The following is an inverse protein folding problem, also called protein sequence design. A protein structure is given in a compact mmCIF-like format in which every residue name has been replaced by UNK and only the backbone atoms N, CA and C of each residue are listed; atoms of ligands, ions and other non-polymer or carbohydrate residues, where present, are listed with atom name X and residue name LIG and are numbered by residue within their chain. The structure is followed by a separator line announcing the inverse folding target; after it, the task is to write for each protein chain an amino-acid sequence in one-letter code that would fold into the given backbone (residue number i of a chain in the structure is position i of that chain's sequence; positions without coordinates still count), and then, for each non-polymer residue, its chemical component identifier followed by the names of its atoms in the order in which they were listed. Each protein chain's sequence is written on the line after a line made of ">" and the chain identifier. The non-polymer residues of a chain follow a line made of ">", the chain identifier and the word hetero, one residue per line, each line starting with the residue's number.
data_IF_401958712945
#
_entry.id   IF_401958712945
#
_cell.length_a   1.000
_cell.length_b   1.000
_cell.length_c   1.000
_cell.angle_alpha   90.00
_cell.angle_beta   90.00
_cell.angle_gamma   90.00
#
_symmetry.space_group_name_H-M   'P 1'
#
loop_
_entity.id
_entity.type
_entity.pdbx_description
1 polymer ?
#
# COMPACT_ATOMS: atom_id res chain seq x y z
N UNK A 1 7.73 -9.62 -31.99
CA UNK A 1 7.80 -8.20 -31.87
C UNK A 1 8.89 -7.48 -31.45
N UNK A 2 9.27 -6.57 -31.52
CA UNK A 2 10.75 -5.63 -31.20
C UNK A 2 10.65 -5.98 -29.52
N UNK A 3 11.61 -6.21 -28.65
CA UNK A 3 11.77 -5.55 -27.06
C UNK A 3 11.70 -4.76 -26.82
N UNK A 4 10.62 -4.37 -26.16
CA UNK A 4 10.12 -3.42 -25.65
C UNK A 4 11.63 -2.32 -25.64
N UNK A 5 11.71 -1.07 -25.57
CA UNK A 5 13.11 -0.27 -24.93
C UNK A 5 13.04 0.08 -23.65
N UNK A 6 13.96 -1.07 -22.52
CA UNK A 6 13.10 -0.83 -21.32
C UNK A 6 12.78 0.57 -20.06
N UNK A 7 14.03 1.51 -20.96
CA UNK A 7 13.56 2.91 -20.50
C UNK A 7 12.63 3.44 -20.82
N UNK A 8 11.74 3.14 -22.22
CA UNK A 8 10.43 3.48 -22.47
C UNK A 8 9.42 3.42 -21.51
N UNK A 9 9.21 1.74 -21.48
CA UNK A 9 8.63 1.00 -20.46
C UNK A 9 8.46 1.55 -19.21
N UNK A 10 9.94 2.23 -18.69
CA UNK A 10 9.91 2.68 -17.15
C UNK A 10 9.29 4.03 -17.32
N UNK A 11 9.26 4.67 -17.74
CA UNK A 11 9.15 6.14 -18.26
C UNK A 11 7.61 6.03 -18.54
N UNK A 12 7.23 5.27 -19.38
CA UNK A 12 5.70 4.70 -19.42
C UNK A 12 4.84 4.78 -17.73
N UNK A 13 5.47 3.72 -17.28
CA UNK A 13 5.25 3.08 -15.62
C UNK A 13 4.96 4.39 -15.33
N UNK A 14 5.96 5.40 -14.96
CA UNK A 14 5.81 6.32 -14.24
C UNK A 14 4.86 7.22 -14.46
N UNK A 15 5.05 7.61 -15.19
CA UNK A 15 3.77 8.73 -15.98
C UNK A 15 2.25 7.92 -15.90
N UNK A 16 2.17 6.47 -16.04
CA UNK A 16 0.84 5.82 -15.71
C UNK A 16 0.42 6.32 -14.02
N UNK A 17 1.82 5.91 -13.06
CA UNK A 17 2.03 5.64 -11.76
C UNK A 17 0.84 7.11 -11.26
N UNK A 18 1.93 8.52 -11.62
CA UNK A 18 1.75 9.90 -11.29
C UNK A 18 0.22 10.31 -11.54
N UNK A 19 -0.15 9.76 -13.08
CA UNK A 19 -1.47 9.75 -13.72
C UNK A 19 -2.51 8.78 -12.26
N UNK A 20 -2.19 7.58 -12.04
CA UNK A 20 -3.44 6.96 -11.01
C UNK A 20 -3.17 7.47 -9.49
N UNK A 21 -2.05 8.30 -9.59
CA UNK A 21 -2.06 8.64 -7.79
C UNK A 21 -3.14 9.98 -7.92
N UNK A 22 -2.88 11.05 -9.13
CA UNK A 22 -3.87 12.35 -9.08
C UNK A 22 -5.14 11.78 -9.72
N UNK A 23 -5.56 11.12 -9.87
CA UNK A 23 -6.90 10.29 -9.99
C UNK A 23 -7.33 9.78 -9.04
N UNK A 24 -6.62 9.08 -8.29
CA UNK A 24 -7.11 8.28 -6.63
C UNK A 24 -7.06 9.53 -5.65
N UNK A 25 -6.66 10.56 -5.95
CA UNK A 25 -6.52 11.60 -4.80
C UNK A 25 -7.45 12.91 -5.39
N UNK A 26 -8.53 12.78 -6.13
CA UNK A 26 -8.75 13.47 -7.31
C UNK A 26 -10.37 14.10 -6.56
N UNK A 27 -11.15 13.19 -5.64
CA UNK A 27 -12.05 13.34 -4.63
C UNK A 27 -12.29 12.42 -3.59
N UNK A 28 -12.88 13.54 -2.57
CA UNK A 28 -12.62 12.69 -0.94
C UNK A 28 -13.34 11.63 -0.78
N UNK A 29 -14.31 11.53 -2.11
CA UNK A 29 -15.66 10.31 -1.96
C UNK A 29 -15.25 9.23 -2.87
N UNK A 30 -13.83 9.55 -3.61
CA UNK A 30 -13.55 8.41 -4.44
C UNK A 30 -11.99 8.19 -3.88
N UNK A 31 -11.31 8.52 -3.27
CA UNK A 31 -10.21 8.34 -2.69
C UNK A 31 -9.52 7.14 -2.47
N UNK A 32 -8.50 6.57 -3.05
CA UNK A 32 -7.93 5.45 -2.50
C UNK A 32 -7.16 5.58 -2.37
N UNK A 33 -6.87 5.77 -0.77
CA UNK A 33 -5.15 5.63 0.10
C UNK A 33 -4.49 4.61 -0.36
N UNK A 34 -5.56 3.25 -0.54
CA UNK A 34 -4.57 2.02 -0.71
C UNK A 34 -3.30 2.07 -1.95
N UNK A 35 -4.36 2.15 -3.12
CA UNK A 35 -3.69 2.28 -4.30
C UNK A 35 -2.64 3.36 -4.45
N UNK A 36 -3.02 4.49 -3.50
CA UNK A 36 -1.85 6.10 -3.63
C UNK A 36 -0.86 5.54 -2.70
N UNK A 37 -0.86 4.69 -1.52
CA UNK A 37 0.25 3.85 -1.11
C UNK A 37 1.02 3.31 -1.75
N UNK A 38 0.30 1.44 -2.42
CA UNK A 38 1.38 1.32 -3.31
C UNK A 38 1.72 1.55 -4.49
N UNK A 39 1.12 2.54 -5.57
CA UNK A 39 1.80 3.08 -6.23
C UNK A 39 2.93 4.32 -5.87
N UNK A 40 3.10 5.09 -4.97
CA UNK A 40 4.24 5.43 -4.37
C UNK A 40 5.39 4.62 -3.92
N UNK A 41 4.64 3.61 -3.18
CA UNK A 41 5.90 2.56 -2.62
C UNK A 41 7.05 2.33 -4.02
N UNK A 42 6.16 1.87 -4.89
CA UNK A 42 7.25 1.64 -6.15
C UNK A 42 8.18 2.18 -6.14
N UNK A 43 7.60 3.59 -6.20
CA UNK A 43 9.11 4.78 -7.02
C UNK A 43 9.74 5.15 -5.73
N UNK A 44 9.74 4.88 -4.40
CA UNK A 44 11.09 5.05 -3.35
C UNK A 44 11.97 4.54 -3.45
N UNK A 45 11.86 3.31 -3.68
CA UNK A 45 13.08 2.55 -4.90
C UNK A 45 13.50 2.73 -5.69
N UNK A 46 12.45 2.78 -6.48
CA UNK A 46 12.75 2.90 -7.96
C UNK A 46 13.10 4.34 -8.45
N UNK A 47 13.17 5.34 -7.90
CA UNK A 47 13.20 6.58 -8.68
C UNK A 47 14.73 6.62 -8.90
N UNK A 48 15.43 6.82 -8.02
CA UNK A 48 17.17 6.56 -8.78
C UNK A 48 17.58 6.00 -9.42
N UNK A 49 17.09 4.27 -9.66
CA UNK A 49 17.72 3.71 -10.85
C UNK A 49 16.93 3.96 -12.07
N UNK A 50 15.94 4.59 -12.03
CA UNK A 50 15.21 5.53 -13.50
C UNK A 50 15.80 6.35 -13.69
N UNK A 51 15.92 7.63 -13.14
CA UNK A 51 16.85 8.78 -13.13
C UNK A 51 18.11 8.14 -13.73
N UNK A 52 18.94 7.55 -13.13
CA UNK A 52 20.46 7.02 -13.46
C UNK A 52 20.57 6.42 -14.90
N UNK A 53 19.47 5.76 -15.27
CA UNK A 53 18.93 5.09 -16.70
C UNK A 53 19.01 6.35 -17.54
N UNK A 54 18.05 6.87 -17.03
CA UNK A 54 17.60 8.24 -18.26
C UNK A 54 18.68 8.97 -18.31
N UNK A 55 19.55 9.68 -17.50
CA UNK A 55 20.47 10.24 -17.88
C UNK A 55 22.08 9.72 -18.01
N UNK A 56 21.85 8.80 -17.97
CA UNK A 56 23.46 7.80 -18.84
C UNK A 56 23.88 8.68 -19.80
N UNK A 57 25.28 8.66 -19.82
CA UNK A 57 26.17 8.91 -20.76
C UNK A 57 25.93 7.73 -22.49
N UNK A 58 26.20 6.65 -21.64
CA UNK A 58 26.28 5.49 -22.94
C UNK A 58 24.61 4.52 -22.83
N UNK A 59 24.08 4.92 -24.24
CA UNK A 59 23.31 3.83 -24.54
C UNK A 59 22.82 2.74 -23.94
N UNK A 60 24.07 1.62 -24.61
CA UNK A 60 24.11 0.20 -23.74
C UNK A 60 24.28 0.14 -21.97
N UNK A 61 24.52 1.06 -21.52
CA UNK A 61 24.79 1.19 -20.27
C UNK A 61 22.95 1.52 -19.72
N UNK A 62 22.86 2.85 -19.94
CA UNK A 62 20.94 3.36 -19.69
C UNK A 62 20.49 2.04 -20.07
N UNK A 63 20.00 1.44 -21.26
CA UNK A 63 19.29 0.28 -21.19
C UNK A 63 19.31 -0.80 -20.53
N UNK A 64 21.04 -1.06 -19.93
CA UNK A 64 21.02 -2.23 -19.09
C UNK A 64 20.56 -2.00 -18.21
N UNK A 65 20.95 -0.63 -16.88
CA UNK A 65 19.99 -0.27 -15.91
C UNK A 65 18.49 -0.30 -15.75
N UNK A 66 18.37 0.19 -17.46
CA UNK A 66 16.50 0.38 -17.15
C UNK A 66 16.38 -0.88 -17.09
N UNK A 67 16.87 -2.37 -17.46
CA UNK A 67 16.56 -3.45 -17.47
C UNK A 67 16.35 -4.02 -16.28
N UNK A 68 17.82 -4.12 -15.96
CA UNK A 68 17.81 -4.14 -14.21
C UNK A 68 16.71 -3.43 -13.28
N UNK A 69 16.11 -2.06 -13.24
CA UNK A 69 15.51 -1.78 -12.75
C UNK A 69 14.29 -2.54 -12.52
N UNK A 70 13.59 -2.45 -14.07
CA UNK A 70 12.14 -3.22 -14.63
C UNK A 70 12.22 -4.92 -13.86
N UNK A 71 13.62 -5.50 -14.00
CA UNK A 71 13.90 -7.09 -12.78
C UNK A 71 13.20 -6.70 -11.60
N UNK A 72 14.02 -5.60 -11.04
CA UNK A 72 14.22 -5.32 -9.85
C UNK A 72 12.55 -4.88 -9.15
N UNK A 73 12.18 -4.07 -9.56
CA UNK A 73 10.43 -3.72 -9.72
C UNK A 73 9.52 -5.05 -9.82
N UNK A 74 9.94 -5.86 -10.82
CA UNK A 74 8.97 -7.27 -10.73
C UNK A 74 8.86 -7.63 -10.05
N UNK A 75 10.23 -8.14 -8.93
CA UNK A 75 9.94 -8.65 -7.62
C UNK A 75 9.19 -8.46 -7.10
N UNK A 76 8.21 -7.57 -6.98
CA UNK A 76 7.65 -6.79 -5.88
C UNK A 76 6.26 -6.17 -6.52
N UNK A 77 6.37 -6.49 -7.99
CA UNK A 77 4.79 -5.65 -8.53
C UNK A 77 4.52 -6.01 -9.90
N UNK A 78 5.29 -7.45 -9.86
CA UNK A 78 5.32 -7.66 -11.59
C UNK A 78 3.86 -7.53 -12.34
N UNK A 79 2.74 -7.79 -11.14
CA UNK A 79 1.27 -8.07 -11.69
C UNK A 79 0.86 -6.49 -12.05
N UNK A 80 1.17 -5.59 -11.56
CA UNK A 80 0.77 -3.85 -12.27
C UNK A 80 1.69 -3.72 -12.90
N UNK A 81 2.93 -3.76 -12.80
CA UNK A 81 3.50 -3.53 -14.42
C UNK A 81 3.59 -4.38 -15.33
N UNK A 82 2.97 -5.12 -15.34
CA UNK A 82 2.75 -6.15 -16.69
C UNK A 82 1.34 -5.15 -17.49
N UNK A 83 0.05 -5.12 -15.93
CA UNK A 83 -1.24 -3.90 -16.32
C UNK A 83 -0.85 -2.52 -17.05
N UNK A 84 0.05 -2.04 -16.25
CA UNK A 84 0.03 -0.41 -16.72
C UNK A 84 0.55 -0.69 -17.79
N UNK A 85 1.99 -1.55 -18.23
CA UNK A 85 3.10 -1.34 -19.31
C UNK A 85 1.91 -2.27 -20.93
N UNK A 86 0.55 -2.53 -20.76
CA UNK A 86 0.08 -2.92 -21.24
C UNK A 86 -1.04 -1.89 -21.72
N UNK A 87 -1.76 -1.05 -21.09
CA UNK A 87 -2.28 -0.02 -21.21
C UNK A 87 -1.32 0.96 -22.05
N UNK A 88 -0.06 1.26 -21.92
CA UNK A 88 0.97 2.08 -22.05
C UNK A 88 1.22 1.09 -23.73
N UNK A 89 0.91 0.33 -24.05
CA UNK A 89 1.05 -0.17 -25.48
C UNK A 89 2.74 -1.17 -25.22
N UNK A 90 2.77 -1.59 -24.24
CA UNK A 90 4.10 -2.43 -24.33
C UNK A 90 4.11 -4.10 -23.53
N UNK A 91 4.21 -4.89 -24.13
CA UNK A 91 4.25 -6.42 -23.79
C UNK A 91 5.51 -6.41 -22.85
N UNK A 92 5.16 -6.16 -21.83
CA UNK A 92 6.38 -6.47 -20.60
C UNK A 92 6.57 -7.98 -20.13
N UNK A 93 5.26 -8.91 -19.91
CA UNK A 93 5.22 -9.89 -19.62
C UNK A 93 6.26 -10.97 -20.02
N UNK A 94 6.45 -10.84 -21.70
CA UNK A 94 7.29 -11.67 -21.83
C UNK A 94 8.96 -11.14 -21.85
N UNK A 95 9.41 -10.33 -21.13
CA UNK A 95 10.18 -10.00 -21.07
C UNK A 95 11.08 -9.98 -19.60
N UNK A 96 9.78 -10.20 -18.72
CA UNK A 96 10.46 -10.36 -17.24
C UNK A 96 10.93 -11.66 -17.13
N UNK A 97 11.67 -12.31 -16.39
CA UNK A 97 11.59 -13.74 -15.62
C UNK A 97 10.29 -14.42 -15.26
N UNK A 98 10.48 -15.62 -14.94
CA UNK A 98 9.19 -16.34 -14.35
C UNK A 98 9.27 -15.89 -13.36
N UNK A 99 8.16 -15.24 -12.99
CA UNK A 99 7.79 -14.70 -11.14
C UNK A 99 8.19 -15.52 -10.60
N UNK A 100 8.78 -15.24 -8.92
CA UNK A 100 9.75 -15.78 -8.48
C UNK A 100 8.96 -16.70 -7.41
N UNK A 101 9.19 -17.93 -7.08
CA UNK A 101 8.54 -18.59 -6.36
C UNK A 101 7.66 -17.90 -5.22
N UNK A 102 6.45 -17.73 -4.72
CA UNK A 102 5.52 -17.60 -3.52
C UNK A 102 5.12 -18.54 -2.51
N UNK A 103 5.89 -18.66 -1.78
CA UNK A 103 5.87 -19.42 -0.81
C UNK A 103 6.63 -19.18 0.25
N UNK A 104 6.75 -20.66 1.41
CA UNK A 104 7.38 -20.38 2.61
C UNK A 104 8.93 -20.04 2.13
N UNK A 105 9.36 -19.35 2.77
CA UNK A 105 11.21 -18.76 2.51
C UNK A 105 12.29 -19.37 4.03
N UNK A 106 13.60 -19.43 3.77
CA UNK A 106 14.28 -19.01 4.93
C UNK A 106 14.74 -17.66 4.83
N UNK A 107 15.04 -16.82 6.37
CA UNK A 107 15.32 -15.42 6.69
C UNK A 107 16.97 -15.96 6.81
N UNK A 108 17.53 -14.75 7.21
CA UNK A 108 18.89 -14.76 7.10
C UNK A 108 19.67 -15.33 8.25
N UNK A 109 18.95 -15.97 8.78
CA UNK A 109 19.32 -16.74 10.56
C UNK A 109 18.94 -18.67 9.51
N UNK A 110 18.40 -18.62 8.63
CA UNK A 110 18.30 -19.84 7.91
C UNK A 110 16.36 -20.47 8.28
N UNK A 111 16.00 -19.99 9.26
CA UNK A 111 14.32 -20.02 9.61
C UNK A 111 13.34 -20.16 8.61
N UNK A 112 13.03 -20.79 7.98
CA UNK A 112 11.79 -20.86 7.47
C UNK A 112 10.55 -20.10 7.63
N UNK A 113 10.28 -19.18 6.97
CA UNK A 113 9.21 -17.95 7.34
C UNK A 113 7.94 -18.46 6.57
N UNK A 114 6.72 -17.88 7.05
CA UNK A 114 5.53 -17.80 5.93
C UNK A 114 5.70 -16.47 4.88
N UNK A 115 5.16 -17.32 4.31
CA UNK A 115 4.52 -16.02 3.03
C UNK A 115 3.13 -15.73 2.94
N UNK A 116 2.72 -14.29 2.94
CA UNK A 116 1.77 -14.30 2.69
C UNK A 116 0.37 -14.91 1.46
N UNK A 117 -0.23 -15.60 2.39
CA UNK A 117 -1.16 -17.22 1.53
C UNK A 117 -2.32 -16.51 1.14
N UNK A 118 -3.19 -16.67 0.14
CA UNK A 118 -4.43 -16.80 -0.11
C UNK A 118 -5.42 -17.58 0.91
N UNK A 119 -6.12 -16.94 1.31
CA UNK A 119 -7.24 -17.24 2.24
C UNK A 119 -8.34 -18.56 1.83
N UNK A 120 -7.84 -19.68 1.28
CA UNK A 120 -8.06 -21.08 1.32
C UNK A 120 -8.95 -21.51 2.17
N UNK A 121 -9.73 -22.47 1.96
CA UNK A 121 -10.23 -23.84 3.07
C UNK A 121 -8.88 -24.70 3.94
N UNK A 122 -7.59 -24.73 3.16
CA UNK A 122 -6.62 -25.86 3.43
C UNK A 122 -5.79 -24.42 4.42
N UNK A 123 -5.46 -23.29 3.93
CA UNK A 123 -5.06 -21.96 4.95
C UNK A 123 -5.46 -22.01 6.49
N UNK A 124 -7.21 -21.65 5.99
CA UNK A 124 -7.84 -21.97 7.50
C UNK A 124 -7.58 -23.00 8.33
N UNK A 125 -7.68 -24.78 7.64
CA UNK A 125 -7.66 -25.86 8.61
C UNK A 125 -6.21 -26.01 8.67
N UNK A 126 -4.63 -25.27 8.13
CA UNK A 126 -3.42 -25.24 8.74
C UNK A 126 -3.22 -24.45 9.66
N UNK A 127 -3.98 -23.09 9.27
CA UNK A 127 -3.91 -21.87 10.88
C UNK A 127 -4.42 -22.49 11.89
N UNK A 128 -5.49 -23.34 11.77
CA UNK A 128 -6.37 -23.61 12.92
C UNK A 128 -5.65 -25.09 13.59
N UNK A 129 -5.36 -25.82 13.40
CA UNK A 129 -4.26 -26.61 13.51
C UNK A 129 -2.62 -25.73 14.67
N UNK A 130 -2.86 -24.99 13.97
CA UNK A 130 -1.01 -24.32 14.90
C UNK A 130 -1.93 -23.28 15.95
N UNK A 131 -2.49 -22.38 15.48
CA UNK A 131 -3.16 -21.25 16.54
C UNK A 131 -4.77 -21.72 17.06
N UNK A 132 -4.64 -21.10 18.47
CA UNK A 132 -5.93 -21.13 18.85
C UNK A 132 -7.11 -19.89 18.67
N UNK A 133 -7.76 -19.83 17.64
CA UNK A 133 -8.49 -18.78 17.10
C UNK A 133 -9.37 -18.05 17.82
N UNK A 134 -10.36 -19.13 18.94
CA UNK A 134 -11.48 -18.53 19.88
C UNK A 134 -10.70 -18.20 20.89
N UNK A 135 -9.37 -18.09 21.52
CA UNK A 135 -9.20 -17.30 22.47
C UNK A 135 -7.71 -16.26 21.99
N UNK A 136 -8.29 -16.14 20.80
CA UNK A 136 -7.55 -14.80 19.93
C UNK A 136 -8.03 -13.41 20.66
N UNK A 137 -7.55 -12.17 20.46
CA UNK A 137 -7.56 -10.78 20.75
C UNK A 137 -7.56 -9.84 19.50
N UNK A 138 -8.42 -8.92 18.31
CA UNK A 138 -8.38 -8.21 17.71
C UNK A 138 -7.68 -7.28 18.19
N UNK A 139 -6.19 -6.72 17.36
CA UNK A 139 -5.79 -5.69 18.14
C UNK A 139 -5.49 -4.91 17.33
N UNK A 140 -5.93 -5.23 15.96
CA UNK A 140 -6.11 -3.80 14.89
C UNK A 140 -7.61 -4.27 14.17
N UNK A 141 -8.43 -3.27 14.17
CA UNK A 141 -9.34 -3.76 12.44
C UNK A 141 -9.37 -2.07 12.26
N UNK A 142 -9.56 -2.25 10.68
CA UNK A 142 -9.95 -1.64 10.04
C UNK A 142 -10.35 -1.82 8.28
N UNK A 143 -12.09 -0.86 8.26
CA UNK A 143 -12.74 -0.96 7.28
C UNK A 143 -12.33 0.37 6.27
N UNK A 144 -12.61 0.68 5.16
CA UNK A 144 -11.74 1.56 4.06
C UNK A 144 -12.33 1.33 3.15
N UNK A 145 -12.96 2.84 2.37
CA UNK A 145 -13.10 2.68 1.21
C UNK A 145 -12.05 3.00 -0.02
N UNK A 146 -11.65 1.77 -0.80
CA UNK A 146 -11.10 1.92 -1.83
C UNK A 146 -11.25 2.32 -3.11
N UNK A 147 -11.84 3.38 -3.38
CA UNK A 147 -12.71 3.97 -4.33
C UNK A 147 -13.63 3.70 -4.20
N UNK A 148 -14.50 3.04 -4.87
CA UNK A 148 -15.74 2.78 -4.68
C UNK A 148 -15.81 1.30 -3.92
N UNK A 149 -15.14 0.36 -3.82
CA UNK A 149 -14.93 -0.67 -3.51
C UNK A 149 -14.43 -0.30 -1.97
N UNK A 150 -14.77 -1.48 -0.83
CA UNK A 150 -14.57 -1.95 0.58
C UNK A 150 -13.79 -3.01 0.61
N UNK A 151 -12.64 -2.29 1.55
CA UNK A 151 -11.48 -3.19 1.55
C UNK A 151 -11.67 -3.59 3.32
N UNK A 152 -11.12 -4.92 4.11
CA UNK A 152 -10.67 -4.61 5.11
C UNK A 152 -9.44 -5.35 5.93
N UNK A 153 -8.87 -4.73 6.71
CA UNK A 153 -7.84 -5.42 7.38
C UNK A 153 -8.07 -5.88 8.98
N UNK A 154 -8.50 -6.74 9.48
CA UNK A 154 -8.00 -7.80 10.64
C UNK A 154 -7.18 -8.00 11.06
N UNK A 155 -6.19 -7.29 12.46
CA UNK A 155 -5.08 -8.58 12.91
C UNK A 155 -5.51 -8.79 14.37
N UNK A 156 -5.21 -9.92 14.64
CA UNK A 156 -5.40 -10.48 15.67
C UNK A 156 -4.29 -11.10 16.59
N UNK A 157 -3.86 -11.11 18.08
CA UNK A 157 -3.24 -11.75 18.58
C UNK A 157 -3.81 -13.12 19.12
N UNK A 158 -2.99 -14.37 18.70
CA UNK A 158 -3.48 -15.88 18.62
C UNK A 158 -2.61 -16.51 19.91
N UNK A 159 -2.87 -17.30 20.38
CA UNK A 159 -2.25 -18.26 21.23
C UNK A 159 -1.78 -19.39 20.76
N UNK A 160 -0.34 -20.09 20.64
CA UNK A 160 -0.15 -20.59 19.83
C UNK A 160 -0.44 -22.42 20.36
N UNK A 161 -0.46 -23.33 19.72
CA UNK A 161 -1.17 -24.92 19.95
C UNK A 161 0.16 -25.52 19.88
N UNK A 162 1.32 -24.86 19.73
CA UNK A 162 2.56 -25.61 19.75
C UNK A 162 3.53 -24.96 20.97
N UNK A 163 4.23 -26.05 21.12
CA UNK A 163 5.47 -25.27 22.13
C UNK A 163 6.18 -24.03 21.48
N UNK A 164 7.12 -23.58 21.65
CA UNK A 164 7.87 -22.32 21.59
C UNK A 164 8.71 -21.50 22.44
N UNK A 165 9.82 -21.54 21.58
CA UNK A 165 11.20 -20.81 22.85
C UNK A 165 11.02 -19.17 22.80
N UNK A 166 9.37 -18.79 23.04
CA UNK A 166 9.00 -16.89 23.13
C UNK A 166 8.04 -17.12 23.27
N UNK A 167 7.98 -16.13 24.23
CA UNK A 167 6.75 -15.17 25.01
C UNK A 167 5.86 -14.60 24.41
N UNK A 168 6.43 -14.00 23.10
CA UNK A 168 5.69 -13.41 22.53
C UNK A 168 4.74 -13.54 21.79
N UNK A 169 2.89 -12.75 21.78
CA UNK A 169 2.34 -13.71 21.41
C UNK A 169 2.25 -13.88 19.78
N UNK A 170 1.94 -14.53 18.85
CA UNK A 170 1.77 -14.59 17.23
C UNK A 170 1.04 -13.71 16.89
N UNK A 171 0.54 -12.88 16.09
CA UNK A 171 -0.44 -12.61 15.23
C UNK A 171 -0.62 -13.06 13.58
N UNK A 172 -1.61 -12.65 13.33
CA UNK A 172 -2.76 -12.95 11.80
C UNK A 172 -3.13 -12.25 11.40
N UNK A 173 -2.82 -11.81 10.60
CA UNK A 173 -3.11 -10.34 9.84
C UNK A 173 -3.97 -10.83 8.65
N UNK A 174 -4.96 -10.46 8.43
CA UNK A 174 -6.11 -10.73 7.29
C UNK A 174 -6.56 -9.92 6.34
N UNK A 175 -5.96 -9.91 5.31
CA UNK A 175 -6.08 -8.44 4.23
C UNK A 175 -7.76 -8.96 3.36
N UNK A 176 -8.47 -8.12 3.35
CA UNK A 176 -10.00 -8.79 2.46
C UNK A 176 -10.15 -7.55 2.01
N UNK A 177 -10.62 -8.21 0.14
CA UNK A 177 -11.07 -7.41 -0.54
C UNK A 177 -12.35 -7.73 -1.32
N UNK A 178 -12.57 -6.68 -1.86
CA UNK A 178 -13.93 -6.03 -2.12
C UNK A 178 -15.39 -6.60 -0.81
N UNK A 179 -15.07 -6.32 0.24
CA UNK A 179 -15.38 -6.28 0.95
C UNK A 179 -17.11 -6.25 0.74
N UNK A 180 -18.38 -7.45 1.09
CA UNK A 180 -19.18 -7.10 0.79
C UNK A 180 -20.62 -7.07 2.28
N UNK A 181 -19.78 -7.58 3.20
CA UNK A 181 -20.54 -7.09 4.74
C UNK A 181 -19.26 -7.34 6.11
N UNK A 182 -19.88 -5.96 6.76
CA UNK A 182 -18.98 -6.05 7.66
C UNK A 182 -20.11 -5.37 8.62
N UNK A 183 -20.41 -6.13 10.22
CA UNK A 183 -20.33 -6.03 11.17
C UNK A 183 -19.90 -5.74 12.17
N UNK A 184 -18.95 -5.16 13.04
CA UNK A 184 -18.33 -4.95 13.93
C UNK A 184 -18.14 -4.26 15.00
N UNK A 185 -18.64 -4.55 16.41
CA UNK A 185 -18.61 -3.47 17.40
C UNK A 185 -17.15 -3.92 18.28
N UNK A 186 -16.72 -2.76 19.00
CA UNK A 186 -15.70 -3.00 20.27
C UNK A 186 -15.99 -3.87 21.28
N UNK A 187 -17.45 -4.94 21.82
CA UNK A 187 -17.94 -6.13 22.04
C UNK A 187 -17.35 -7.32 21.31
N UNK A 188 -17.28 -7.58 20.04
CA UNK A 188 -16.58 -8.45 19.45
C UNK A 188 -15.28 -8.28 19.05
N UNK A 189 -14.63 -7.89 20.16
CA UNK A 189 -13.04 -7.84 19.76
C UNK A 189 -12.47 -9.30 20.50
N UNK A 190 -13.29 -10.56 20.98
CA UNK A 190 -12.82 -11.58 21.70
C UNK A 190 -13.09 -12.64 21.12
N UNK A 191 -12.01 -13.76 20.42
CA UNK A 191 -12.47 -14.86 19.56
C UNK A 191 -12.74 -14.42 18.54
N UNK A 192 -12.02 -15.40 17.40
CA UNK A 192 -12.33 -15.00 16.17
C UNK A 192 -12.71 -16.52 15.83
N UNK A 193 -13.34 -16.90 14.06
CA UNK A 193 -13.67 -17.99 13.59
C UNK A 193 -12.81 -17.88 11.91
N UNK A 194 -12.67 -18.36 11.14
CA UNK A 194 -12.39 -18.15 9.82
C UNK A 194 -13.08 -19.41 8.88
N UNK A 195 -13.99 -19.07 8.04
CA UNK A 195 -14.62 -19.71 7.26
C UNK A 195 -13.97 -19.04 5.81
N UNK A 196 -14.35 -20.40 4.68
CA UNK A 196 -14.25 -19.61 2.97
C UNK A 196 -15.48 -20.64 2.80
N UNK A 197 -16.14 -19.93 1.64
CA UNK A 197 -17.09 -20.36 1.16
C UNK A 197 -17.13 -20.29 -0.82
N UNK A 198 -18.04 -20.24 -1.04
CA UNK A 198 -17.64 -19.91 -2.68
C UNK A 198 -18.38 -18.88 -3.05
N UNK A 199 -18.64 -17.62 -2.16
CA UNK A 199 -18.81 -16.46 -2.11
C UNK A 199 -17.66 -15.33 -1.47
N UNK A 200 -16.56 -16.47 -1.02
CA UNK A 200 -15.41 -15.81 -0.26
C UNK A 200 -15.47 -15.74 1.10
N UNK A 201 -13.69 -15.68 1.52
CA UNK A 201 -13.26 -15.61 2.96
C UNK A 201 -14.49 -14.92 4.04
N UNK A 202 -15.22 -15.11 4.51
CA UNK A 202 -15.59 -14.64 5.99
C UNK A 202 -14.67 -14.91 7.56
N UNK A 203 -14.55 -14.05 7.99
CA UNK A 203 -13.73 -13.56 9.29
C UNK A 203 -15.55 -13.52 10.64
N UNK A 204 -15.17 -14.59 11.33
CA UNK A 204 -16.04 -14.00 12.70
C UNK A 204 -15.81 -13.57 13.76
N UNK A 205 -15.85 -12.67 14.63
CA UNK A 205 -15.03 -11.86 15.65
C UNK A 205 -16.36 -11.88 16.83
N UNK A 206 -15.77 -12.11 18.03
CA UNK A 206 -16.85 -12.48 18.92
C UNK A 206 -17.88 -12.98 18.85
N UNK A 207 -19.08 -12.23 19.31
CA UNK A 207 -20.47 -13.08 19.06
C UNK A 207 -21.32 -12.72 18.24
N UNK A 208 -21.23 -11.29 17.57
CA UNK A 208 -22.25 -10.95 16.58
C UNK A 208 -21.28 -10.54 15.21
N UNK A 209 -20.23 -10.47 15.66
CA UNK A 209 -18.75 -9.66 14.93
C UNK A 209 -18.76 -10.15 13.22
N UNK A 210 -18.82 -9.83 11.99
CA UNK A 210 -17.83 -10.63 11.03
C UNK A 210 -17.56 -9.66 10.17
N UNK A 211 -16.63 -9.88 9.08
CA UNK A 211 -16.40 -8.91 7.61
C UNK A 211 -16.42 -10.53 7.00
N UNK A 212 -17.14 -10.26 6.11
CA UNK A 212 -17.67 -11.09 4.37
C UNK A 212 -16.64 -9.64 3.10
N UNK A 213 -15.80 -11.14 2.56
CA UNK A 213 -15.17 -10.26 1.40
C UNK A 213 -15.12 -11.60 0.09
N UNK A 214 -14.71 -10.97 -0.57
CA UNK A 214 -15.15 -11.78 -1.66
C UNK A 214 -13.49 -12.71 -2.06
N UNK A 215 -12.52 -11.91 -2.00
CA UNK A 215 -11.32 -12.34 -1.45
C UNK A 215 -10.53 -12.02 -0.30
N UNK A 216 -8.93 -12.64 -0.06
CA UNK A 216 -8.08 -12.32 0.90
C UNK A 216 -7.08 -13.21 1.13
N UNK A 217 -6.28 -12.72 1.55
CA UNK A 217 -4.76 -13.19 2.03
C UNK A 217 -4.68 -13.14 3.51
N UNK A 218 -3.97 -14.18 4.31
CA UNK A 218 -3.33 -13.98 5.44
C UNK A 218 -1.89 -13.82 5.46
N UNK A 219 -1.34 -12.94 6.69
CA UNK A 219 0.10 -13.09 6.92
C UNK A 219 -0.37 -13.40 8.10
N UNK A 220 0.65 -14.52 8.44
CA UNK A 220 1.12 -15.13 9.84
C UNK A 220 2.71 -14.25 10.09
N UNK A 221 2.86 -13.37 11.82
CA UNK A 221 3.70 -12.83 12.16
C UNK A 221 3.87 -13.82 13.16
N UNK A 222 4.81 -14.58 13.28
CA UNK A 222 5.26 -15.29 14.32
C UNK A 222 6.76 -15.94 14.36
N UNK A 223 7.46 -15.18 15.24
CA UNK A 223 8.86 -15.83 15.07
C UNK A 223 9.18 -17.34 15.22
N UNK A 224 8.44 -17.82 16.13
CA UNK A 224 8.39 -19.31 16.34
C UNK A 224 7.50 -19.89 14.95
N UNK A 225 7.02 -19.37 13.61
CA UNK A 225 5.98 -20.28 12.95
C UNK A 225 7.11 -21.61 12.63
N UNK A 226 8.26 -21.63 12.38
CA UNK A 226 9.32 -22.53 11.77
C UNK A 226 8.90 -23.79 13.20
N UNK A 227 8.59 -23.54 14.39
CA UNK A 227 8.38 -24.77 15.28
C UNK A 227 7.03 -25.14 15.53
N UNK A 228 6.27 -24.87 14.28
CA UNK A 228 4.67 -24.96 14.00
C UNK A 228 4.82 -26.47 12.94
N UNK A 229 3.73 -27.24 13.43
CA UNK A 229 3.34 -28.07 12.62
C UNK A 229 3.66 -27.76 10.72
N UNK A 230 2.81 -26.93 10.39
CA UNK A 230 2.88 -26.07 8.88
C UNK A 230 4.70 -25.74 8.65
N UNK A 231 5.36 -24.95 9.90
CA UNK A 231 6.66 -24.60 9.64
C UNK A 231 7.34 -25.74 9.61
N UNK A 232 7.18 -26.92 9.82
CA UNK A 232 8.00 -27.90 10.21
C UNK A 232 7.77 -28.66 8.44
N UNK A 233 6.82 -28.55 8.04
CA UNK A 233 6.38 -29.29 7.00
C UNK A 233 6.81 -28.28 6.07
N UNK A 234 7.30 -27.07 5.48
CA UNK A 234 7.84 -25.97 4.89
C UNK A 234 9.43 -26.38 4.88
N UNK A 235 9.70 -26.59 6.18
CA UNK A 235 11.61 -26.67 6.63
C UNK A 235 12.09 -27.55 5.68
N UNK A 236 11.09 -28.50 5.79
CA UNK A 236 11.60 -29.83 5.10
C UNK A 236 11.73 -30.11 3.07
N UNK A 237 11.04 -29.06 2.70
CA UNK A 237 10.43 -29.10 1.01
C UNK A 237 11.43 -27.46 0.85
N UNK A 238 11.40 -26.39 1.98
CA UNK A 238 12.10 -25.24 1.21
C UNK A 238 13.73 -25.10 1.09
N UNK A 239 14.29 -25.25 0.09
CA UNK A 239 15.54 -25.80 0.63
C UNK A 239 16.75 -24.27 1.03
N UNK A 240 17.64 -24.47 1.01
CA UNK A 240 18.59 -23.68 1.58
C UNK A 240 18.64 -22.65 0.58
N UNK A 241 18.51 -21.34 0.97
CA UNK A 241 18.52 -20.25 0.78
C UNK A 241 19.69 -19.99 -0.19
N UNK A 242 19.46 -19.55 -1.44
CA UNK A 242 20.74 -19.30 -2.31
C UNK A 242 21.55 -18.44 -1.24
N UNK A 243 23.09 -18.38 -1.60
CA UNK A 243 23.60 -17.38 -0.46
C UNK A 243 23.60 -16.34 -1.41
N UNK A 244 23.01 -15.26 -1.13
CA UNK A 244 22.91 -14.06 -0.68
C UNK A 244 23.63 -13.53 -2.11
N UNK A 245 23.88 -13.68 -2.91
CA UNK A 245 24.35 -12.92 -4.00
C UNK A 245 23.73 -11.20 -4.23
N UNK A 246 23.77 -10.64 -2.98
CA UNK A 246 22.52 -9.54 -3.36
C UNK A 246 22.73 -8.64 -4.79
N UNK A 247 21.18 -8.87 -4.89
CA UNK A 247 20.97 -7.98 -6.32
C UNK A 247 21.72 -6.61 -6.33
N UNK A 248 22.90 -6.39 -7.86
CA UNK A 248 23.49 -5.48 -7.33
C UNK A 248 22.77 -4.51 -7.34
N UNK A 249 23.21 -3.60 -6.48
CA UNK A 249 21.86 -2.45 -6.30
C UNK A 249 22.14 -1.53 -7.21
N UNK A 250 21.30 -0.69 -7.94
CA UNK A 250 21.84 -0.02 -9.28
C UNK A 250 22.32 1.42 -9.11
N UNK A 251 23.34 1.43 -9.78
CA UNK A 251 24.40 2.72 -9.61
C UNK A 251 23.13 4.05 -9.34
N UNK A 252 24.09 5.01 -8.70
CA UNK A 252 23.57 6.06 -7.99
C UNK A 252 23.72 7.28 -9.22
N UNK A 253 22.68 8.17 -9.31
CA UNK A 253 22.25 8.87 -10.09
C UNK A 253 23.99 9.98 -9.71
N UNK A 254 24.65 9.94 -10.97
CA UNK A 254 25.98 10.82 -10.79
C UNK A 254 26.02 12.43 -11.41
N UNK A 255 25.00 12.57 -11.90
CA UNK A 255 25.09 14.14 -12.50
C UNK A 255 23.71 15.14 -11.67
N UNK A 256 24.31 16.22 -11.26
CA UNK A 256 23.58 16.99 -10.45
C UNK A 256 22.41 17.61 -10.68
N UNK A 257 22.16 18.28 -11.92
CA UNK A 257 20.70 17.86 -12.22
C UNK A 257 19.61 16.55 -12.52
N UNK A 258 20.08 15.72 -12.79
CA UNK A 258 19.21 14.39 -13.08
C UNK A 258 19.22 14.01 -11.37
N UNK A 259 20.22 14.37 -10.69
CA UNK A 259 20.17 14.12 -8.83
C UNK A 259 19.11 15.13 -8.71
N UNK A 260 18.96 16.51 -8.21
CA UNK A 260 18.44 16.95 -8.26
C UNK A 260 16.76 16.88 -8.59
N UNK A 261 16.60 16.51 -9.54
CA UNK A 261 15.14 16.22 -9.73
C UNK A 261 14.72 15.06 -9.91
N UNK A 262 15.75 13.81 -9.48
CA UNK A 262 15.80 12.28 -8.90
C UNK A 262 15.53 12.57 -7.36
N UNK A 263 16.03 12.97 -6.79
CA UNK A 263 15.97 13.74 -5.13
C UNK A 263 14.42 14.12 -5.14
N UNK A 264 13.97 15.49 -5.52
CA UNK A 264 12.72 16.12 -5.66
C UNK A 264 11.99 15.28 -5.64
N UNK A 265 11.40 14.56 -6.89
CA UNK A 265 10.44 12.98 -7.20
C UNK A 265 10.65 11.84 -5.72
N UNK A 266 12.04 11.79 -5.37
CA UNK A 266 11.66 10.70 -4.72
C UNK A 266 11.28 11.09 -3.27
N UNK A 267 11.44 12.61 -3.05
CA UNK A 267 11.20 12.92 -1.72
C UNK A 267 9.31 13.57 -1.99
N UNK A 268 8.74 14.12 -3.06
CA UNK A 268 6.94 14.13 -3.41
C UNK A 268 6.56 12.87 -2.98
N UNK A 269 7.59 11.48 -3.72
CA UNK A 269 6.57 10.10 -3.91
C UNK A 269 6.84 9.89 -2.22
N UNK A 270 7.82 10.25 -1.05
CA UNK A 270 7.80 9.78 0.08
C UNK A 270 6.93 10.95 0.83
N UNK A 271 6.80 12.00 0.19
CA UNK A 271 5.48 12.87 0.96
C UNK A 271 4.29 12.17 0.79
N UNK A 272 3.79 11.98 -0.28
CA UNK A 272 2.53 11.65 -1.05
C UNK A 272 2.53 10.20 -0.22
N UNK A 273 3.18 9.10 0.01
CA UNK A 273 3.38 7.89 0.98
C UNK A 273 3.18 7.74 2.06
N UNK A 274 3.33 9.31 2.98
CA UNK A 274 3.22 9.94 4.18
C UNK A 274 1.74 9.28 4.22
N UNK A 275 0.93 9.68 3.52
CA UNK A 275 -0.38 8.74 3.33
C UNK A 275 -0.98 7.34 4.10
N UNK A 276 0.05 6.53 3.83
CA UNK A 276 0.02 5.15 4.76
C UNK A 276 0.13 5.66 6.50
N UNK A 277 -0.11 6.58 6.98
CA UNK A 277 -0.36 7.43 8.39
C UNK A 277 -1.99 7.92 8.33
N UNK A 278 -2.85 6.86 8.53
CA UNK A 278 -4.62 7.28 8.52
C UNK A 278 -4.86 9.10 9.23
N UNK A 279 -3.55 9.67 10.28
CA UNK A 279 -4.14 10.77 10.60
C UNK A 279 -3.82 11.86 9.94
N UNK A 280 -2.92 11.48 8.69
CA UNK A 280 -2.49 12.50 7.56
C UNK A 280 -2.86 12.35 5.97
N UNK A 281 -4.11 12.13 6.60
CA UNK A 281 -4.70 12.01 4.77
C UNK A 281 -5.13 13.31 4.93
N UNK A 282 -5.70 13.95 5.89
CA UNK A 282 -6.05 15.54 5.29
C UNK A 282 -5.06 16.22 4.91
N UNK A 283 -3.88 16.06 4.55
CA UNK A 283 -2.58 16.49 4.11
C UNK A 283 -2.93 16.86 2.83
N UNK A 284 -3.27 18.32 2.48
CA UNK A 284 -3.41 18.56 0.86
C UNK A 284 -2.57 18.40 -0.22
N UNK A 285 -2.78 18.23 -1.26
CA UNK A 285 -2.23 18.77 -2.30
C UNK A 285 -1.39 17.38 -2.89
N UNK A 286 -1.60 15.90 -2.81
CA UNK A 286 -1.35 14.70 -3.25
C UNK A 286 -1.60 15.08 -5.28
N UNK A 287 -2.82 15.38 -5.26
CA UNK A 287 -2.86 15.55 -6.87
C UNK A 287 -2.30 16.68 -7.55
N UNK A 288 -2.24 17.54 -6.91
CA UNK A 288 -1.45 18.96 -7.19
C UNK A 288 0.46 18.53 -7.33
N UNK A 289 0.47 17.97 -6.24
CA UNK A 289 2.33 16.82 -6.50
C UNK A 289 2.01 16.20 -7.70
N UNK A 290 0.98 15.68 -7.83
CA UNK A 290 1.07 14.53 -9.40
C UNK A 290 1.15 15.49 -10.47
N UNK A 291 0.36 16.48 -10.61
CA UNK A 291 -0.03 17.74 -11.91
C UNK A 291 1.63 17.58 -12.28
N UNK A 292 2.37 18.28 -11.06
CA UNK A 292 3.65 19.15 -11.55
C UNK A 292 4.34 17.96 -12.52
N UNK A 293 3.96 16.70 -11.85
CA UNK A 293 5.30 15.76 -12.64
C UNK A 293 4.67 14.91 -13.51
N UNK A 294 3.43 15.95 -14.24
CA UNK A 294 2.47 14.63 -15.44
C UNK A 294 3.32 15.07 -16.66
N UNK A 295 3.80 13.55 -17.18
CA UNK A 295 4.63 13.61 -18.38
C UNK A 295 6.19 13.41 -17.87
N UNK A 296 6.85 13.19 -16.43
CA UNK A 296 7.83 13.05 -16.11
C UNK A 296 8.49 12.22 -16.75
N UNK A 297 7.83 11.02 -17.15
CA UNK A 297 8.50 9.64 -18.50
C UNK A 297 8.80 10.36 -19.46
N UNK A 298 7.65 11.39 -20.45
CA UNK A 298 8.17 11.64 -21.63
C UNK A 298 9.30 12.36 -21.29
N UNK A 299 9.79 13.32 -20.61
CA UNK A 299 10.57 14.30 -20.48
C UNK A 299 11.63 13.51 -20.20
N UNK A 300 11.78 12.49 -18.92
CA UNK A 300 13.19 11.60 -18.69
C UNK A 300 13.73 11.06 -20.32
N UNK A 301 12.82 10.38 -21.04
CA UNK A 301 12.78 9.68 -22.50
C UNK A 301 13.37 10.78 -23.47
N UNK A 302 13.40 11.88 -23.42
CA UNK A 302 12.71 13.21 -24.17
C UNK A 302 14.57 13.67 -23.70
N UNK A 303 15.27 13.91 -22.52
CA UNK A 303 16.74 14.15 -22.10
C UNK A 303 17.15 12.77 -22.73
N UNK A 304 17.06 11.72 -22.27
CA UNK A 304 17.98 10.44 -22.56
C UNK A 304 18.30 10.60 -24.14
N UNK A 305 18.21 10.75 -25.22
CA UNK A 305 17.90 10.88 -26.18
C UNK A 305 19.08 12.28 -26.41
N UNK A 306 19.63 12.89 -25.77
CA UNK A 306 20.32 14.14 -25.59
C UNK A 306 21.60 13.94 -25.99
N UNK A 307 22.50 14.06 -26.29
CA UNK A 307 24.07 13.99 -26.54
C UNK A 307 24.96 14.90 -25.26
N UNK A 308 24.41 15.86 -25.25
CA UNK A 308 25.06 16.94 -24.34
C UNK A 308 24.39 16.83 -22.45
N UNK A 309 25.09 17.23 -21.75
CA UNK A 309 25.12 17.04 -20.34
C UNK A 309 24.05 18.71 -20.15
N UNK A 310 24.53 19.68 -20.97
CA UNK A 310 23.54 20.77 -20.88
C UNK A 310 22.64 20.67 -21.72
N UNK A 311 21.81 20.09 -22.82
CA UNK A 311 20.53 19.89 -23.32
C UNK A 311 19.86 19.05 -22.31
N UNK A 312 20.16 17.97 -21.75
CA UNK A 312 20.04 17.17 -20.93
C UNK A 312 19.26 18.12 -19.77
N UNK A 313 20.45 18.87 -19.00
CA UNK A 313 19.74 20.18 -17.92
C UNK A 313 18.63 20.98 -18.91
N UNK A 314 18.60 21.11 -19.49
CA UNK A 314 17.56 21.96 -20.18
C UNK A 314 16.22 21.38 -20.17
N UNK A 315 15.79 20.08 -20.71
CA UNK A 315 15.09 19.27 -20.75
C UNK A 315 14.93 18.76 -19.03
N UNK A 316 15.43 18.42 -18.28
CA UNK A 316 15.24 17.99 -17.01
C UNK A 316 14.40 19.41 -15.91
N UNK A 317 14.74 20.66 -16.41
CA UNK A 317 14.55 22.15 -15.53
C UNK A 317 13.13 21.92 -14.83
N UNK A 318 12.10 21.41 -15.78
CA UNK A 318 10.19 21.44 -15.11
C UNK A 318 10.63 20.40 -14.28
N UNK A 319 10.95 19.17 -14.49
CA UNK A 319 11.41 18.42 -12.96
C UNK A 319 12.36 18.89 -11.45
N UNK A 320 13.10 19.51 -12.28
CA UNK A 320 13.50 20.73 -10.76
C UNK A 320 12.72 21.11 -10.23
N UNK A 321 12.62 22.49 -11.14
CA UNK A 321 11.59 23.47 -10.38
C UNK A 321 10.00 22.80 -10.00
N UNK A 322 9.47 21.64 -9.99
CA UNK A 322 8.68 21.01 -9.50
C UNK A 322 9.15 20.50 -8.27
N UNK A 323 10.30 20.34 -8.06
CA UNK A 323 10.72 19.78 -6.75
C UNK A 323 11.35 21.67 -5.94
N UNK A 324 11.49 22.74 -6.34
CA UNK A 324 11.71 23.60 -5.58
C UNK A 324 10.35 24.16 -4.84
N UNK A 325 9.15 23.37 -5.11
CA UNK A 325 7.62 24.13 -4.64
C UNK A 325 7.60 23.06 -3.95
N UNK A 326 7.78 22.85 -2.65
CA UNK A 326 6.84 21.35 -2.10
C UNK A 326 5.95 21.85 -1.31
N UNK A 327 5.12 21.43 -0.99
CA UNK A 327 4.22 21.39 -0.12
C UNK A 327 3.43 22.58 0.54
N UNK A 328 2.74 24.16 0.00
CA UNK A 328 2.78 24.59 1.36
C UNK A 328 1.48 24.00 2.34
N UNK A 329 1.83 23.92 3.49
CA UNK A 329 0.95 23.03 4.53
C UNK A 329 -0.63 23.90 4.34
N UNK A 330 -1.43 23.88 4.40
CA UNK A 330 -2.87 24.42 4.38
C UNK A 330 -2.90 25.10 5.37
N UNK A 331 -3.30 26.01 5.73
CA UNK A 331 -3.48 26.68 7.66
C UNK A 331 -4.10 25.29 8.02
N UNK A 332 -3.49 25.51 9.29
CA UNK A 332 -4.40 24.35 10.24
C UNK A 332 -5.63 24.82 10.34
N UNK A 333 -6.74 24.25 9.78
CA UNK A 333 -7.89 23.87 10.20
C UNK A 333 -8.60 23.53 11.37
N UNK A 334 -8.43 24.95 12.49
CA UNK A 334 -8.67 24.16 14.24
C UNK A 334 -9.58 22.39 13.90
N UNK A 335 -9.05 22.43 14.71
CA UNK A 335 -10.14 20.68 14.71
C UNK A 335 -12.07 21.32 15.07
N UNK A 336 -12.51 21.13 14.29
CA UNK A 336 -13.50 22.06 14.39
C UNK A 336 -14.56 21.20 14.87
N UNK A 337 -15.57 21.37 15.48
CA UNK A 337 -17.15 20.61 16.08
C UNK A 337 -17.54 19.48 14.89
N UNK A 338 -18.09 18.30 14.91
CA UNK A 338 -18.28 17.31 14.28
C UNK A 338 -19.45 17.49 13.21
N UNK A 339 -18.72 17.66 11.92
CA UNK A 339 -19.61 18.11 11.01
C UNK A 339 -21.41 17.77 11.24
N UNK A 340 -22.31 18.38 10.27
CA UNK A 340 -23.29 18.56 10.44
C UNK A 340 -23.89 17.00 9.32
N UNK A 341 -23.57 15.61 10.34
CA UNK A 341 -23.76 14.50 9.63
C UNK A 341 -24.65 14.33 8.17
N UNK A 342 -25.51 14.98 7.84
CA UNK A 342 -26.53 15.11 6.58
C UNK A 342 -25.73 15.02 5.55
N UNK A 343 -24.70 15.28 5.01
CA UNK A 343 -23.66 15.38 3.92
C UNK A 343 -22.30 14.93 4.35
N UNK A 344 -22.12 14.23 5.09
CA UNK A 344 -21.06 13.29 5.40
C UNK A 344 -20.46 12.17 5.07
N UNK A 345 -20.06 11.77 4.34
CA UNK A 345 -19.36 10.09 3.74
C UNK A 345 -18.93 9.53 4.53
N UNK A 346 -18.86 8.13 5.58
CA UNK A 346 -17.80 7.66 6.04
C UNK A 346 -16.85 6.78 4.83
N UNK A 347 -15.51 6.92 4.92
CA UNK A 347 -14.73 6.65 4.03
C UNK A 347 -13.83 5.68 4.58
N UNK A 348 -13.36 6.08 6.05
CA UNK A 348 -12.61 4.31 6.71
C UNK A 348 -12.90 4.46 8.50
N UNK A 349 -13.11 3.46 8.58
CA UNK A 349 -12.59 3.13 10.30
C UNK A 349 -11.60 2.44 10.66
N UNK A 350 -10.91 3.10 11.64
CA UNK A 350 -9.86 2.19 11.98
C UNK A 350 -9.75 2.20 13.44
N UNK A 351 -9.82 0.87 14.40
CA UNK A 351 -9.88 0.60 15.67
C UNK A 351 -8.08 0.09 15.95
N UNK A 352 -7.74 0.09 17.03
CA UNK A 352 -6.31 -0.19 17.49
C UNK A 352 -6.38 -0.29 18.95
N UNK A 353 -6.81 -1.80 19.57
CA UNK A 353 -6.11 -1.64 21.08
C UNK A 353 -5.65 -1.59 21.37
N UNK A 354 -5.14 -1.23 23.03
CA UNK A 354 -3.94 -1.07 24.20
C UNK A 354 -3.27 -2.37 23.33
N UNK A 355 -1.89 -2.27 23.39
CA UNK A 355 -1.16 -2.70 23.43
C UNK A 355 0.11 -2.41 23.38
N UNK A 356 1.56 -3.48 24.15
CA UNK A 356 2.90 -3.61 23.66
C UNK A 356 3.60 -3.79 22.85
N UNK A 357 4.55 -2.47 22.09
CA UNK A 357 4.66 -3.00 20.77
C UNK A 357 6.15 -2.67 20.78
N UNK A 358 7.45 -3.40 21.01
CA UNK A 358 8.89 -2.96 21.25
C UNK A 358 9.21 -2.30 22.57
N UNK A 359 8.71 -2.95 23.10
CA UNK A 359 8.54 -2.44 24.74
C UNK A 359 8.11 -1.09 24.89
N UNK A 360 7.20 -0.98 24.24
CA UNK A 360 6.37 0.74 24.30
C UNK A 360 4.47 0.21 24.26
N UNK A 361 4.30 0.98 25.50
CA UNK A 361 2.83 0.58 25.23
C UNK A 361 2.16 1.66 24.08
N UNK A 362 1.07 1.48 23.71
CA UNK A 362 0.59 1.83 22.45
C UNK A 362 -1.00 1.94 22.92
N UNK A 363 -1.43 3.43 23.18
CA UNK A 363 -2.85 3.49 24.09
C UNK A 363 -3.86 3.14 22.61
N UNK A 364 -4.98 2.39 22.60
CA UNK A 364 -6.65 2.58 22.25
C UNK A 364 -6.15 3.50 21.38
N UNK A 365 -6.85 3.27 20.04
CA UNK A 365 -7.60 4.21 19.11
C UNK A 365 -8.48 3.53 18.00
N UNK A 366 -9.57 4.87 18.16
CA UNK A 366 -10.27 4.71 16.91
C UNK A 366 -10.27 6.12 16.13
N UNK A 367 -9.97 5.89 14.91
CA UNK A 367 -9.99 6.69 14.12
C UNK A 367 -10.88 6.58 12.79
N UNK A 368 -11.73 7.65 12.54
CA UNK A 368 -12.65 7.73 11.12
C UNK A 368 -12.07 8.79 10.40
N UNK A 369 -12.65 8.30 9.01
CA UNK A 369 -12.34 9.11 8.16
C UNK A 369 -13.89 9.85 7.30
N UNK A 370 -14.04 10.71 7.04
CA UNK A 370 -14.79 11.34 6.08
C UNK A 370 -14.56 11.99 5.27
N UNK A 371 -15.75 11.83 4.04
CA UNK A 371 -15.62 12.72 2.82
C UNK A 371 -16.70 13.94 3.18
N UNK A 372 -16.10 15.26 3.47
CA UNK A 372 -17.01 16.24 4.13
C UNK A 372 -16.80 17.48 2.83
N UNK A 373 -17.86 18.27 2.45
CA UNK A 373 -17.92 19.32 1.38
C UNK A 373 -17.44 20.52 1.86
N UNK A 374 -16.23 20.93 1.33
CA UNK A 374 -15.44 21.92 1.74
C UNK A 374 -16.59 23.41 1.38
N UNK A 375 -16.81 24.31 2.62
CA UNK A 375 -17.89 25.05 2.51
C UNK A 375 -17.28 26.05 1.32
N UNK A 376 -17.82 26.68 0.69
CA UNK A 376 -18.03 27.86 -0.40
C UNK A 376 -18.30 29.15 0.58
N UNK A 377 -17.43 30.20 0.58
CA UNK A 377 -18.04 31.21 1.30
C UNK A 377 -19.25 31.95 1.38
N UNK A 378 -19.48 31.89 -0.09
CA UNK A 378 -20.82 32.72 -0.78
C UNK A 378 -21.56 32.07 -1.90
N UNK A 379 -22.84 31.70 -1.07
CA UNK A 379 -24.09 31.20 -2.13
C UNK A 379 -23.96 29.80 -2.69
N UNK A 380 -24.80 28.87 -1.68
CA UNK A 380 -25.84 27.44 -2.42
C UNK A 380 -24.56 26.43 -1.88
N UNK A 381 -24.72 25.23 -1.53
CA UNK A 381 -23.90 24.16 -1.54
C UNK A 381 -24.31 23.22 -3.03
N UNK A 382 -23.61 23.81 -3.94
CA UNK A 382 -23.71 23.23 -5.73
C UNK A 382 -22.98 21.90 -5.54
N UNK A 383 -24.13 20.82 -6.23
CA UNK A 383 -23.81 19.22 -6.38
C UNK A 383 -22.09 18.76 -6.54
N UNK A 384 -21.32 19.87 -6.65
CA UNK A 384 -19.74 19.84 -7.46
C UNK A 384 -18.80 21.02 -6.60
N UNK A 385 -19.16 20.78 -5.34
CA UNK A 385 -18.21 21.76 -4.36
C UNK A 385 -17.03 20.51 -4.32
N UNK A 386 -15.94 21.39 -3.92
CA UNK A 386 -14.88 20.18 -3.90
C UNK A 386 -14.88 19.43 -2.26
N UNK A 387 -14.50 18.36 -2.67
CA UNK A 387 -15.05 17.51 -1.37
C UNK A 387 -13.28 17.50 -0.59
N UNK A 388 -12.88 17.00 0.64
CA UNK A 388 -12.05 17.30 1.40
C UNK A 388 -12.32 15.52 2.33
N UNK A 389 -11.12 15.16 2.92
CA UNK A 389 -11.11 13.76 4.06
C UNK A 389 -10.74 14.72 5.21
N UNK A 390 -11.58 14.29 6.19
CA UNK A 390 -11.56 14.82 7.40
C UNK A 390 -11.39 13.60 8.36
N UNK A 391 -10.27 14.00 9.59
CA UNK A 391 -10.23 12.63 10.05
C UNK A 391 -10.28 12.88 11.48
N UNK A 392 -11.04 12.24 12.21
CA UNK A 392 -11.32 12.55 13.81
C UNK A 392 -11.22 11.00 14.28
N UNK A 393 -10.56 11.91 15.55
CA UNK A 393 -10.14 10.78 16.78
C UNK A 393 -11.07 10.66 17.44
N UNK A 394 -11.66 9.56 17.79
CA UNK A 394 -13.26 9.14 18.72
C UNK A 394 -12.15 9.14 20.19
N UNK A 395 -12.91 10.02 21.11
CA UNK A 395 -12.38 9.70 22.70
C UNK A 395 -12.61 8.66 23.31
N UNK A 396 -14.24 7.73 22.95
CA UNK A 396 -14.57 7.01 23.47
C UNK A 396 -14.31 5.28 22.87
N UNK A 397 -13.05 5.02 22.32
CA UNK A 397 -13.03 3.88 21.29
C UNK A 397 -13.42 2.43 22.19
N UNK A 398 -14.23 2.60 22.87
CA UNK A 398 -14.73 1.33 23.52
C UNK A 398 -16.17 1.06 22.84
N UNK A 399 -16.78 2.27 22.53
CA UNK A 399 -18.36 2.22 21.90
C UNK A 399 -18.57 2.17 20.95
N UNK A 400 -17.60 1.51 19.88
CA UNK A 400 -18.35 1.59 18.36
C UNK A 400 -18.50 0.78 18.21
N UNK A 401 -19.28 0.65 16.96
CA UNK A 401 -19.53 -0.18 16.05
C UNK A 401 -19.57 0.30 14.72
N UNK A 402 -19.27 -0.55 13.90
CA UNK A 402 -19.61 0.03 11.99
C UNK A 402 -20.05 -1.34 11.86
N UNK A 403 -21.31 -0.58 10.74
CA UNK A 403 -21.67 -1.75 10.04
C UNK A 403 -21.47 -1.15 8.06
N UNK A 404 -21.82 -1.83 7.33
CA UNK A 404 -21.71 -1.68 5.82
C UNK A 404 -22.16 -0.51 5.15
N UNK A 405 -23.51 -0.55 6.12
CA UNK A 405 -24.48 0.60 5.66
C UNK A 405 -23.89 2.07 6.48
N UNK A 406 -22.90 2.14 7.25
CA UNK A 406 -22.33 3.26 7.79
C UNK A 406 -21.37 3.75 5.83
N UNK A 407 -21.15 3.23 5.36
CA UNK A 407 -20.23 3.27 4.28
C UNK A 407 -21.28 3.98 2.97
N UNK A 408 -22.37 3.44 2.94
CA UNK A 408 -23.43 3.75 2.61
C UNK A 408 -24.05 4.80 1.90
N UNK A 409 -24.18 5.64 3.20
CA UNK A 409 -24.99 6.78 3.53
C UNK A 409 -24.41 7.64 2.78
N UNK A 410 -25.11 8.23 1.41
CA UNK A 410 -24.90 9.54 1.32
C UNK A 410 -24.96 8.93 -0.66
N UNK A 411 -25.71 7.96 -0.98
CA UNK A 411 -26.15 7.81 -2.69
C UNK A 411 -27.74 8.81 -2.72
#
# INVERSE_FOLDING_TARGET
>A
MPVADPLAVLCALLDRSVTQIAEASADARTFDRGLIIRVSDIWDNSTSPLFAAAVGTKRRHSRRQAAAALLWMADFHREWMVEQAAIAGFALEDSLPPTPFRGPYRDYSGRVQPWPQPLTTDAVEEVAADYDLAASRVISFRAERAGRRLDAHVTIRVPRRFPADTSEPAALAFHLKDVTRVEVAASDLHGAAVTVTDDGPKIALGTRGFVHAASGHLDVTDQAWHESAAGRRADAVVPPGPEEKGHPRPDVVRYDVGRAASRGFAETMREIRVMRYPVLVDLPGVSESCRRYAGAGAILLAAADRRTTRQRAAILRPLTDAAQNPFEPRPKVEPGRRPAVSTAELRMVKYRADHERYGRPVAEELLRHYAVPIPVPIGGLESNDPWRISVLRDPEPHTFAVRTEDFLAGC
#
